data_IF_597662001782
#
_entry.id   IF_597662001782
#
_cell.length_a   1.000
_cell.length_b   1.000
_cell.length_c   1.000
_cell.angle_alpha   90.00
_cell.angle_beta   90.00
_cell.angle_gamma   90.00
#
_symmetry.space_group_name_H-M   'P 1'
#
loop_
_entity.id
_entity.type
_entity.pdbx_description
1 polymer ?
#
# COMPACT_ATOMS: atom_id res chain seq x y z
N UNK A 1 78.33 16.13 11.53
CA UNK A 1 76.85 15.04 11.09
C UNK A 1 75.93 16.32 11.94
N UNK A 2 75.66 16.61 10.69
CA UNK A 2 74.23 17.50 10.95
C UNK A 2 72.96 16.98 10.37
N UNK A 3 71.87 17.46 11.68
CA UNK A 3 70.22 17.05 11.99
C UNK A 3 69.85 17.05 10.40
N UNK A 4 68.97 16.43 10.04
CA UNK A 4 67.85 16.66 8.99
C UNK A 4 66.95 17.81 9.72
N UNK A 5 66.24 18.34 8.63
CA UNK A 5 64.68 19.10 8.62
C UNK A 5 63.72 18.70 8.54
N UNK A 6 63.03 18.43 9.55
CA UNK A 6 61.84 18.15 10.05
C UNK A 6 60.95 19.14 8.92
N UNK A 7 60.39 18.89 7.56
CA UNK A 7 59.24 19.52 6.70
C UNK A 7 57.57 19.26 7.19
N UNK A 8 57.27 20.27 7.72
CA UNK A 8 55.14 20.02 7.72
C UNK A 8 54.51 19.79 6.68
N UNK A 9 53.61 19.20 6.19
CA UNK A 9 52.96 18.82 4.99
C UNK A 9 51.80 20.14 5.58
N UNK A 10 51.36 20.82 4.43
CA UNK A 10 50.03 21.30 4.79
C UNK A 10 48.92 20.37 4.47
N UNK A 11 47.90 20.68 5.70
CA UNK A 11 46.52 20.22 6.13
C UNK A 11 45.59 20.38 4.61
N UNK A 12 45.21 19.38 4.48
CA UNK A 12 44.28 19.28 3.41
C UNK A 12 42.47 20.17 4.17
N UNK A 13 42.10 20.93 3.66
CA UNK A 13 41.11 21.51 4.49
C UNK A 13 39.73 20.26 4.59
N UNK A 14 39.11 20.21 5.43
CA UNK A 14 37.75 19.17 5.44
C UNK A 14 36.74 19.44 4.75
N UNK A 15 36.26 18.96 3.92
CA UNK A 15 35.07 19.35 3.04
C UNK A 15 33.58 19.01 3.56
N UNK A 16 33.41 20.23 3.54
CA UNK A 16 31.89 20.76 4.42
C UNK A 16 31.29 19.80 3.17
N UNK A 17 30.29 18.88 3.75
CA UNK A 17 29.36 18.19 3.30
C UNK A 17 27.75 19.52 2.96
N UNK A 18 28.20 20.05 1.87
CA UNK A 18 27.07 20.47 1.12
C UNK A 18 25.89 19.47 1.04
N UNK A 19 24.88 19.81 1.66
CA UNK A 19 23.73 19.00 1.47
C UNK A 19 23.32 19.58 -0.15
N UNK A 20 23.30 18.96 -1.04
CA UNK A 20 23.22 19.63 -2.78
C UNK A 20 21.49 19.98 -2.13
N UNK A 21 20.89 21.43 -2.30
CA UNK A 21 19.46 21.30 -2.51
C UNK A 21 18.91 20.81 -3.59
N UNK A 22 18.01 20.00 -4.18
CA UNK A 22 17.64 19.41 -4.92
C UNK A 22 16.54 20.61 -5.22
N UNK A 23 16.96 20.55 -6.28
CA UNK A 23 15.89 21.52 -7.64
C UNK A 23 14.86 21.32 -7.66
N UNK A 24 13.39 21.65 -6.98
CA UNK A 24 12.07 20.82 -6.81
C UNK A 24 11.35 20.52 -8.51
N UNK A 25 12.04 21.34 -9.41
CA UNK A 25 11.55 20.49 -10.79
C UNK A 25 12.53 19.30 -11.60
N UNK A 26 12.94 18.25 -10.73
CA UNK A 26 13.56 16.79 -11.01
C UNK A 26 12.78 16.40 -10.35
N UNK A 27 11.81 16.30 -10.04
CA UNK A 27 11.18 15.60 -9.29
C UNK A 27 10.79 14.22 -9.76
N UNK A 28 10.78 12.99 -9.70
CA UNK A 28 10.28 11.69 -10.36
C UNK A 28 8.32 12.08 -9.90
N UNK A 29 7.79 11.89 -11.34
CA UNK A 29 6.03 12.31 -11.42
C UNK A 29 5.84 10.58 -11.50
N UNK A 30 5.46 10.37 -10.30
CA UNK A 30 4.37 9.22 -10.15
C UNK A 30 3.17 8.96 -10.10
N UNK A 31 2.82 8.91 -11.01
CA UNK A 31 1.76 8.25 -11.34
C UNK A 31 0.90 7.10 -11.21
N UNK A 32 -0.60 6.84 -10.86
CA UNK A 32 -1.01 5.83 -10.83
C UNK A 32 -1.62 5.44 -12.36
N UNK A 33 -0.75 3.90 -12.54
CA UNK A 33 -1.27 3.66 -13.99
C UNK A 33 -2.35 3.02 -14.48
N UNK A 34 -3.51 2.60 -13.53
CA UNK A 34 -4.25 2.17 -13.76
C UNK A 34 -5.42 3.08 -13.27
N UNK A 35 -6.76 3.03 -13.96
CA UNK A 35 -8.14 3.44 -13.51
C UNK A 35 -8.38 2.65 -12.19
N UNK A 36 -9.19 2.93 -11.17
CA UNK A 36 -9.94 2.32 -10.00
C UNK A 36 -10.69 0.93 -10.60
N UNK A 37 -9.96 -0.19 -10.44
CA UNK A 37 -10.79 -1.59 -10.55
C UNK A 37 -12.14 -1.42 -10.00
N UNK A 38 -13.28 -0.72 -10.25
CA UNK A 38 -14.18 -1.19 -9.57
C UNK A 38 -15.48 -1.23 -10.62
N UNK A 39 -16.90 -1.76 -10.30
CA UNK A 39 -17.56 -1.68 -10.56
C UNK A 39 -19.15 -1.95 -9.49
N UNK A 40 -20.16 -2.27 -10.49
CA UNK A 40 -21.86 -2.01 -10.04
C UNK A 40 -21.98 -3.04 -8.58
N UNK A 41 -21.55 -4.12 -8.82
CA UNK A 41 -22.39 -5.36 -7.63
C UNK A 41 -20.84 -5.76 -6.64
N UNK A 42 -20.01 -4.79 -6.62
CA UNK A 42 -18.62 -5.17 -5.91
C UNK A 42 -19.07 -4.63 -4.37
N UNK A 43 -18.94 -4.77 -3.45
CA UNK A 43 -19.27 -4.87 -2.14
C UNK A 43 -18.22 -4.50 -0.96
N UNK A 44 -17.41 -4.80 -2.05
CA UNK A 44 -15.68 -4.32 -0.82
C UNK A 44 -14.81 -3.56 -1.79
N UNK A 45 -13.85 -3.29 -1.36
CA UNK A 45 -12.94 -2.00 -1.97
C UNK A 45 -11.68 -2.81 -1.22
N UNK A 46 -10.58 -3.57 -2.21
CA UNK A 46 -8.95 -3.51 -1.44
C UNK A 46 -8.59 -2.04 -1.44
N UNK A 47 -7.92 -1.64 -0.61
CA UNK A 47 -7.38 0.45 -0.70
C UNK A 47 -5.82 0.17 -0.90
N UNK A 48 -4.95 0.40 -1.29
CA UNK A 48 -3.56 0.42 -1.45
C UNK A 48 -2.82 1.62 -1.11
N UNK A 49 -1.85 1.76 -1.14
CA UNK A 49 -1.37 2.97 -1.24
C UNK A 49 -1.17 3.80 -2.90
N UNK A 50 -0.32 3.27 -3.43
CA UNK A 50 0.33 3.52 -5.20
C UNK A 50 1.40 2.35 -5.39
N UNK A 51 1.43 1.58 -6.28
CA UNK A 51 1.86 0.72 -6.50
C UNK A 51 3.32 1.19 -7.29
N UNK A 52 4.56 0.24 -6.67
CA UNK A 52 6.15 0.72 -6.86
C UNK A 52 6.07 1.63 -8.29
N UNK A 53 7.20 2.57 -8.67
CA UNK A 53 7.49 3.75 -9.61
C UNK A 53 7.27 3.18 -11.21
N UNK A 54 8.08 1.81 -11.02
CA UNK A 54 8.38 0.87 -12.40
C UNK A 54 7.11 0.48 -13.03
N UNK A 55 5.70 0.93 -12.20
CA UNK A 55 4.67 0.63 -13.11
C UNK A 55 4.54 1.66 -14.26
N UNK A 56 4.29 3.02 -13.04
CA UNK A 56 4.45 4.25 -13.96
C UNK A 56 4.89 4.18 -15.18
N UNK A 57 5.90 3.62 -15.43
CA UNK A 57 6.80 4.02 -16.84
C UNK A 57 6.93 2.76 -17.14
N UNK A 58 6.47 1.17 -16.85
CA UNK A 58 6.03 0.52 -17.79
C UNK A 58 7.43 -0.59 -17.82
N UNK A 59 8.56 -0.35 -17.09
CA UNK A 59 9.75 -0.82 -16.79
C UNK A 59 9.61 -1.90 -15.43
N UNK A 60 8.92 -3.05 -16.25
CA UNK A 60 8.05 -4.53 -15.19
C UNK A 60 9.18 -5.23 -14.80
N UNK A 61 9.62 -5.56 -14.08
CA UNK A 61 10.56 -6.62 -13.94
C UNK A 61 10.08 -8.04 -14.21
N UNK A 62 10.63 -9.16 -14.68
CA UNK A 62 9.66 -10.41 -14.61
C UNK A 62 9.41 -11.02 -13.06
N UNK A 63 8.59 -11.43 -13.35
CA UNK A 63 7.06 -11.70 -12.16
C UNK A 63 6.26 -10.87 -12.04
N UNK A 64 6.45 -9.57 -12.15
CA UNK A 64 5.63 -8.60 -12.17
C UNK A 64 4.24 -8.73 -13.45
N UNK A 65 2.97 -8.41 -13.06
CA UNK A 65 1.66 -8.78 -13.88
C UNK A 65 1.21 -7.41 -13.89
N UNK A 66 0.96 -6.43 -15.36
CA UNK A 66 0.81 -5.45 -15.64
C UNK A 66 -0.77 -5.44 -15.14
N UNK A 67 -1.03 -5.45 -13.83
CA UNK A 67 -2.27 -5.16 -12.91
C UNK A 67 -2.17 -4.60 -11.57
N UNK A 68 -2.87 -3.97 -11.17
CA UNK A 68 -3.37 -3.93 -9.89
C UNK A 68 -3.21 -5.06 -9.20
N UNK A 69 -2.09 -4.44 -7.75
CA UNK A 69 -1.06 -4.65 -7.14
C UNK A 69 -0.17 -6.05 -7.31
N UNK A 70 0.07 -5.88 -9.09
CA UNK A 70 1.02 -6.90 -9.70
C UNK A 70 2.07 -7.33 -9.22
N UNK A 71 2.70 -6.33 -9.04
CA UNK A 71 4.47 -6.13 -8.37
C UNK A 71 4.57 -7.57 -7.58
N UNK A 72 5.87 -7.98 -8.15
CA UNK A 72 6.47 -9.34 -7.72
C UNK A 72 6.86 -9.14 -6.03
N UNK A 73 6.85 -8.11 -5.68
CA UNK A 73 7.54 -7.77 -4.38
C UNK A 73 6.54 -7.73 -3.33
N UNK A 74 5.03 -7.82 -3.96
CA UNK A 74 3.56 -7.80 -3.22
C UNK A 74 3.45 -8.90 -3.05
N UNK A 75 2.71 -9.27 -2.01
CA UNK A 75 2.24 -10.57 -1.27
C UNK A 75 -0.01 -10.62 -1.45
N UNK A 76 -0.54 -9.71 -1.73
CA UNK A 76 -1.48 -9.56 -1.49
C UNK A 76 -2.15 -10.42 -2.96
N UNK A 77 -1.38 -10.97 -4.22
CA UNK A 77 -2.02 -12.06 -4.83
C UNK A 77 -1.83 -13.78 -4.77
N UNK A 78 -0.18 -13.84 -4.01
CA UNK A 78 -0.19 -14.82 -3.04
C UNK A 78 -0.79 -15.07 -2.26
N UNK A 79 -1.07 -14.24 -0.94
CA UNK A 79 -2.23 -14.32 0.14
C UNK A 79 -3.63 -14.81 -0.53
N UNK A 80 -4.09 -14.06 -1.53
CA UNK A 80 -5.21 -14.44 -2.09
C UNK A 80 -5.15 -15.55 -2.75
N UNK A 81 -4.05 -16.60 -3.58
CA UNK A 81 -4.01 -17.12 -4.05
C UNK A 81 -4.14 -18.57 -3.38
N UNK A 82 -3.16 -18.31 -2.13
CA UNK A 82 -3.70 -19.44 -1.18
C UNK A 82 -4.54 -19.35 -0.45
N UNK A 83 -5.47 -18.61 -0.08
CA UNK A 83 -6.65 -19.00 0.80
C UNK A 83 -8.02 -19.32 -0.34
N UNK A 84 -7.89 -19.07 -1.47
CA UNK A 84 -8.64 -19.39 -2.26
C UNK A 84 -8.49 -20.65 -3.00
N UNK A 85 -7.31 -21.25 -3.10
CA UNK A 85 -6.58 -21.75 -4.30
C UNK A 85 -6.72 -21.76 -5.71
N UNK A 86 -6.35 -20.68 -5.53
CA UNK A 86 -6.51 -19.78 -7.09
C UNK A 86 -5.54 -20.68 -8.20
N UNK A 87 -4.77 -21.43 -7.88
CA UNK A 87 -3.72 -21.74 -9.11
C UNK A 87 -3.51 -20.36 -9.90
N UNK A 88 -2.92 -18.84 -9.43
CA UNK A 88 -2.54 -17.62 -10.27
C UNK A 88 -1.63 -18.40 -10.72
N UNK A 89 -1.39 -17.89 -12.39
CA UNK A 89 -0.20 -17.31 -13.06
C UNK A 89 0.32 -16.29 -12.48
N UNK A 90 2.15 -15.81 -12.27
CA UNK A 90 2.40 -14.61 -12.40
C UNK A 90 3.65 -14.34 -13.03
N UNK A 91 3.56 -15.13 -14.53
CA UNK A 91 3.90 -14.35 -15.77
C UNK A 91 3.24 -13.60 -16.14
N UNK A 92 3.88 -12.01 -16.56
CA UNK A 92 2.99 -11.36 -17.43
C UNK A 92 1.85 -11.07 -18.27
N UNK A 93 0.92 -11.97 -18.63
CA UNK A 93 0.14 -12.44 -19.04
C UNK A 93 -1.10 -12.18 -19.53
N UNK A 94 -1.80 -11.70 -20.38
CA UNK A 94 -3.49 -11.73 -20.39
C UNK A 94 -4.23 -12.63 -20.12
N UNK A 95 -3.16 -13.98 -19.46
CA UNK A 95 -4.25 -15.01 -18.64
C UNK A 95 -4.09 -14.88 -17.26
N UNK A 96 -2.99 -14.26 -16.51
CA UNK A 96 -2.72 -14.33 -15.04
C UNK A 96 -3.61 -13.15 -15.02
N UNK A 97 -3.68 -11.94 -15.79
CA UNK A 97 -4.14 -10.48 -15.92
C UNK A 97 -5.89 -11.37 -15.29
N UNK A 98 -6.55 -11.88 -16.85
CA UNK A 98 -7.72 -12.02 -16.29
C UNK A 98 -7.99 -13.61 -15.26
N UNK A 99 -7.02 -14.32 -14.72
CA UNK A 99 -7.69 -15.13 -13.75
C UNK A 99 -8.10 -13.82 -12.24
N UNK A 100 -7.21 -12.95 -12.31
CA UNK A 100 -7.24 -11.88 -11.13
C UNK A 100 -8.44 -11.59 -11.43
N UNK A 101 -8.87 -10.40 -12.60
CA UNK A 101 -10.56 -9.94 -12.91
C UNK A 101 -11.43 -10.59 -12.66
N UNK A 102 -11.14 -12.33 -12.69
CA UNK A 102 -12.36 -13.39 -12.99
C UNK A 102 -12.28 -13.22 -10.76
N UNK A 103 -11.40 -13.72 -10.35
CA UNK A 103 -11.18 -13.75 -9.05
C UNK A 103 -12.09 -12.27 -8.09
N UNK A 104 -11.66 -11.84 -8.72
CA UNK A 104 -11.98 -10.14 -8.29
C UNK A 104 -14.04 -10.42 -8.71
N UNK A 105 -14.35 -10.11 -9.59
CA UNK A 105 -15.53 -9.88 -9.63
C UNK A 105 -16.28 -11.23 -8.97
N UNK A 106 -16.09 -12.45 -9.14
CA UNK A 106 -16.81 -13.28 -8.60
C UNK A 106 -16.97 -13.32 -6.71
N UNK A 107 -16.05 -12.24 -6.38
CA UNK A 107 -15.91 -12.34 -4.63
C UNK A 107 -16.43 -10.75 -5.02
N UNK A 108 -17.18 -10.06 -5.73
CA UNK A 108 -17.55 -8.20 -5.30
C UNK A 108 -16.72 -7.89 -5.04
N UNK A 109 -15.82 -8.22 -5.51
CA UNK A 109 -14.39 -7.11 -4.85
C UNK A 109 -13.97 -5.93 -5.79
N UNK A 110 -13.87 -4.95 -5.50
CA UNK A 110 -12.64 -3.82 -6.51
C UNK A 110 -11.72 -3.30 -5.26
N UNK A 111 -10.58 -2.80 -6.75
CA UNK A 111 -9.27 -2.37 -6.31
C UNK A 111 -9.55 -1.09 -6.48
N UNK A 112 -9.11 -0.53 -5.71
CA UNK A 112 -8.86 1.19 -5.75
C UNK A 112 -7.76 1.83 -4.51
N UNK A 113 -6.63 1.85 -5.25
CA UNK A 113 -5.41 2.42 -4.15
C UNK A 113 -5.80 4.25 -4.28
N UNK A 114 -5.23 4.80 -2.89
CA UNK A 114 -5.85 6.03 -2.46
C UNK A 114 -4.88 7.04 -2.72
N UNK A 115 -3.73 6.73 -3.35
CA UNK A 115 -2.76 7.95 -4.13
C UNK A 115 -3.14 7.64 -5.60
N UNK A 116 -3.68 8.82 -6.49
CA UNK A 116 -3.73 9.44 -7.59
C UNK A 116 -2.22 9.65 -8.54
N UNK A 117 -1.32 10.08 -7.67
CA UNK A 117 0.02 11.03 -8.30
C UNK A 117 0.51 11.14 -7.56
N UNK A 118 1.47 11.19 -6.99
CA UNK A 118 2.87 12.20 -5.66
C UNK A 118 3.86 12.35 -7.29
N UNK A 119 4.76 12.90 -5.62
CA UNK A 119 6.32 13.65 -6.89
C UNK A 119 7.27 12.82 -5.37
N UNK A 120 8.20 12.26 -6.44
CA UNK A 120 9.61 11.73 -5.63
C UNK A 120 11.17 12.02 -5.69
N UNK A 121 11.62 12.58 -5.26
CA UNK A 121 12.97 12.80 -4.98
C UNK A 121 13.87 11.95 -5.20
N UNK A 122 13.70 10.27 -4.50
CA UNK A 122 14.23 9.50 -4.59
C UNK A 122 12.90 8.46 -5.07
N UNK A 123 13.42 7.73 -6.56
CA UNK A 123 12.44 6.73 -7.23
C UNK A 123 12.32 5.54 -6.43
N UNK A 124 11.51 5.09 -5.43
CA UNK A 124 11.81 3.85 -4.28
C UNK A 124 10.14 3.45 -4.20
N UNK A 125 9.80 2.71 -3.89
CA UNK A 125 8.36 1.99 -3.74
C UNK A 125 8.08 2.54 -2.30
N UNK A 126 8.86 3.43 -1.45
CA UNK A 126 8.07 3.34 -0.18
C UNK A 126 7.43 4.49 0.63
N UNK A 127 6.12 4.63 0.76
CA UNK A 127 4.99 5.21 0.82
C UNK A 127 5.98 6.82 1.66
N UNK A 128 6.84 6.94 2.42
CA UNK A 128 7.07 7.70 3.07
C UNK A 128 8.37 9.00 2.47
N UNK A 129 8.70 8.56 1.12
CA UNK A 129 9.43 9.55 0.56
C UNK A 129 8.49 10.06 -0.48
N UNK A 130 6.67 9.79 -0.61
CA UNK A 130 5.90 10.46 -1.42
C UNK A 130 5.63 11.86 -0.84
N UNK A 131 5.76 12.69 -1.91
CA UNK A 131 6.00 14.34 -1.70
C UNK A 131 4.34 14.67 -2.68
N UNK A 132 3.96 15.99 -2.34
CA UNK A 132 2.65 16.51 -3.18
C UNK A 132 1.87 15.39 -3.79
N UNK A 133 1.45 15.26 -2.52
CA UNK A 133 0.22 13.38 -2.63
C UNK A 133 -0.76 14.19 -3.24
N UNK A 134 -1.62 13.74 -4.52
CA UNK A 134 -3.06 13.66 -5.07
C UNK A 134 -3.73 12.32 -4.70
N UNK A 135 -4.76 12.65 -3.92
CA UNK A 135 -5.72 11.21 -3.58
C UNK A 135 -6.79 11.51 -4.61
N UNK A 136 -7.33 10.04 -4.95
CA UNK A 136 -8.24 9.79 -5.30
C UNK A 136 -9.35 10.47 -4.81
N UNK A 137 -10.57 10.45 -4.94
CA UNK A 137 -11.72 10.86 -4.25
C UNK A 137 -12.59 10.05 -4.16
N UNK A 138 -12.11 8.67 -3.16
CA UNK A 138 -13.08 7.60 -2.61
C UNK A 138 -14.24 7.82 -2.02
N UNK A 139 -14.96 8.67 -1.70
CA UNK A 139 -16.04 9.44 -1.34
C UNK A 139 -16.75 9.63 -2.11
N UNK A 140 -16.23 10.05 -3.27
CA UNK A 140 -16.75 10.57 -4.67
C UNK A 140 -17.70 9.01 -5.29
N UNK A 141 -16.34 8.33 -5.60
CA UNK A 141 -16.90 6.81 -5.79
C UNK A 141 -17.45 6.10 -5.05
N UNK A 142 -17.22 6.28 -3.44
CA UNK A 142 -18.47 5.18 -2.72
C UNK A 142 -19.75 5.68 -2.71
N UNK A 143 -19.99 7.24 -3.22
CA UNK A 143 -21.83 7.91 -3.59
C UNK A 143 -22.01 7.13 -5.01
N UNK A 144 -21.11 6.52 -5.82
CA UNK A 144 -21.52 5.88 -6.93
C UNK A 144 -21.63 4.62 -7.09
N UNK A 145 -20.88 3.59 -6.10
CA UNK A 145 -20.98 2.43 -5.51
C UNK A 145 -22.18 2.47 -4.73
N UNK A 146 -23.40 2.34 -4.71
CA UNK A 146 -23.84 2.28 -3.02
C UNK A 146 -23.74 1.23 -2.38
N UNK A 147 -23.33 -0.43 -3.31
CA UNK A 147 -23.40 -1.65 -2.89
C UNK A 147 -21.93 -1.58 -1.98
N UNK A 148 -21.19 -0.97 -2.10
CA UNK A 148 -20.20 -0.90 -1.57
C UNK A 148 -20.12 -0.56 0.65
N UNK A 149 -19.94 -1.65 0.87
CA UNK A 149 -20.36 -1.41 2.72
C UNK A 149 -18.55 -0.98 3.31
N UNK A 150 -17.52 -2.11 2.87
CA UNK A 150 -16.31 -2.43 3.52
C UNK A 150 -15.40 -1.61 2.82
N UNK A 151 -14.19 -1.19 3.55
CA UNK A 151 -13.18 -0.94 2.39
C UNK A 151 -11.82 -2.00 3.53
N UNK A 152 -11.47 -2.44 2.71
CA UNK A 152 -10.35 -3.38 3.11
C UNK A 152 -8.99 -2.63 3.29
N UNK A 153 -8.16 -1.70 4.07
CA UNK A 153 -7.17 -1.38 3.61
C UNK A 153 -5.83 -2.04 3.96
N UNK A 154 -4.73 -2.25 2.94
CA UNK A 154 -3.61 -3.43 3.24
C UNK A 154 -2.56 -2.22 3.03
N UNK A 155 -2.92 -1.75 4.65
CA UNK A 155 -1.82 -0.55 5.42
C UNK A 155 -2.33 -0.04 6.46
N UNK A 156 -2.20 0.15 7.28
CA UNK A 156 -2.45 1.38 8.49
C UNK A 156 -2.21 2.81 8.72
N UNK A 157 -2.29 3.01 9.54
CA UNK A 157 -2.40 4.30 10.01
C UNK A 157 -1.15 5.25 10.09
N UNK A 158 0.10 4.32 9.51
CA UNK A 158 1.15 4.85 9.31
C UNK A 158 1.33 5.66 8.03
N UNK A 159 2.74 6.50 8.52
CA UNK A 159 2.81 8.00 7.04
C UNK A 159 2.18 7.78 6.22
N UNK A 160 1.44 7.98 5.35
CA UNK A 160 1.21 8.02 4.13
C UNK A 160 0.69 6.38 3.84
N UNK A 161 0.61 5.31 4.27
CA UNK A 161 -0.21 4.54 4.27
C UNK A 161 -1.70 4.38 3.87
N UNK A 162 -2.17 3.71 3.47
CA UNK A 162 -3.71 4.28 2.82
C UNK A 162 -5.07 4.15 3.85
N UNK A 163 -4.95 3.66 5.19
CA UNK A 163 -5.87 4.12 6.67
C UNK A 163 -5.32 5.57 6.31
N UNK A 164 -4.60 6.02 6.88
CA UNK A 164 -3.38 7.64 6.99
C UNK A 164 -4.59 8.45 6.02
N UNK A 165 -3.95 8.12 4.69
CA UNK A 165 -4.49 8.74 3.62
C UNK A 165 -5.53 9.50 3.64
N UNK A 166 -6.22 8.02 4.18
CA UNK A 166 -7.98 7.68 3.97
C UNK A 166 -8.74 9.03 5.11
N UNK A 167 -8.26 8.66 6.05
CA UNK A 167 -8.41 9.59 7.33
C UNK A 167 -7.96 11.00 6.92
N UNK A 168 -7.48 11.60 6.60
CA UNK A 168 -7.29 12.95 5.83
C UNK A 168 -8.11 13.25 4.55
N UNK A 169 -8.51 12.35 3.84
CA UNK A 169 -9.09 12.60 2.65
C UNK A 169 -10.79 12.88 3.11
N UNK A 170 -11.10 12.24 4.37
CA UNK A 170 -12.28 11.97 5.25
C UNK A 170 -12.42 13.46 5.94
N UNK A 171 -11.67 13.78 6.41
CA UNK A 171 -11.48 15.40 7.04
C UNK A 171 -11.72 16.57 6.21
N UNK A 172 -11.15 16.37 5.18
CA UNK A 172 -11.13 17.20 3.96
C UNK A 172 -13.25 17.46 3.88
N UNK A 173 -14.00 16.63 4.13
CA UNK A 173 -15.19 16.73 3.73
C UNK A 173 -15.64 16.70 5.42
N UNK A 174 -15.27 16.84 6.48
CA UNK A 174 -15.68 16.70 8.22
C UNK A 174 -16.43 15.17 8.27
N UNK A 175 -15.95 14.20 7.48
CA UNK A 175 -15.89 12.86 8.44
C UNK A 175 -15.06 12.52 8.88
N UNK A 176 -15.15 11.35 10.01
CA UNK A 176 -13.99 11.34 10.97
C UNK A 176 -14.32 9.44 10.64
N UNK A 177 -13.45 8.87 11.10
CA UNK A 177 -13.70 7.33 11.61
C UNK A 177 -14.03 7.12 12.61
N UNK A 178 -14.87 6.42 13.66
CA UNK A 178 -14.63 5.86 14.27
C UNK A 178 -14.49 4.16 14.59
N UNK A 179 -13.67 4.24 16.08
CA UNK A 179 -12.75 3.26 16.20
C UNK A 179 -14.22 1.92 16.76
N UNK A 180 -14.03 0.42 16.40
CA UNK A 180 -14.51 -0.22 16.96
C UNK A 180 -13.58 -1.43 17.54
N UNK A 181 -12.38 -1.83 16.50
CA UNK A 181 -11.12 -2.79 17.20
C UNK A 181 -9.89 -1.93 16.88
N UNK A 182 -9.37 -1.61 17.67
CA UNK A 182 -7.76 -0.79 17.92
C UNK A 182 -6.97 -1.61 17.70
N UNK A 183 -6.73 -3.39 17.82
CA UNK A 183 -6.03 -4.17 17.72
C UNK A 183 -6.13 -4.71 15.93
N UNK A 184 -4.49 -5.32 15.34
CA UNK A 184 -4.81 -5.34 14.02
C UNK A 184 -5.52 -6.59 14.09
N UNK A 185 -5.90 -6.79 13.11
CA UNK A 185 -6.72 -5.60 11.65
C UNK A 185 -7.47 -4.86 12.99
N UNK A 186 -7.12 -3.58 12.69
CA UNK A 186 -8.23 -2.67 13.18
C UNK A 186 -9.34 -2.43 12.25
N UNK A 187 -10.68 -2.70 13.06
CA UNK A 187 -11.54 -2.27 12.41
C UNK A 187 -12.62 -0.42 12.91
N UNK A 188 -12.44 0.13 12.00
CA UNK A 188 -13.39 1.67 12.08
C UNK A 188 -14.60 1.08 11.32
N UNK A 189 -15.18 2.59 11.52
CA UNK A 189 -17.23 2.82 10.93
C UNK A 189 -16.55 4.27 10.38
N UNK A 190 -17.23 4.83 9.61
CA UNK A 190 -17.90 5.82 9.49
C UNK A 190 -19.15 6.05 8.55
N UNK A 191 -20.16 6.86 8.95
CA UNK A 191 -21.39 7.27 8.22
C UNK A 191 -21.03 8.62 6.91
N UNK A 192 -21.01 8.03 5.73
CA UNK A 192 -21.06 8.93 4.42
C UNK A 192 -22.74 9.07 3.99
N UNK A 193 -22.45 10.52 4.04
CA UNK A 193 -24.24 11.31 3.66
C UNK A 193 -24.18 10.67 2.07
N UNK A 194 -25.16 10.54 1.24
CA UNK A 194 -25.85 10.25 0.53
C UNK A 194 -26.56 11.34 0.19
N UNK A 195 -26.92 11.19 -1.31
CA UNK A 195 -28.27 12.07 -1.81
C UNK A 195 -29.60 11.84 -1.20
N UNK A 196 -29.99 12.87 -1.31
CA UNK A 196 -31.34 13.00 -0.21
C UNK A 196 -31.77 12.29 1.16
N UNK A 197 -30.42 12.92 1.54
CA UNK A 197 -30.36 12.91 3.00
C UNK A 197 -30.21 11.32 3.92
N UNK A 198 -30.39 9.95 3.02
CA UNK A 198 -29.81 9.03 3.20
C UNK A 198 -28.28 9.10 3.76
N UNK A 199 -28.14 8.34 4.69
CA UNK A 199 -26.84 7.84 5.51
C UNK A 199 -26.48 6.48 5.37
N UNK A 200 -25.50 6.04 5.27
CA UNK A 200 -24.87 4.75 4.73
C UNK A 200 -23.44 4.59 5.66
N UNK A 201 -23.61 3.84 6.66
CA UNK A 201 -22.50 3.80 7.18
C UNK A 201 -21.69 2.08 6.62
N UNK A 202 -20.36 2.61 6.16
CA UNK A 202 -18.91 2.31 5.77
C UNK A 202 -18.16 1.53 6.92
N UNK A 203 -17.38 -0.07 7.25
CA UNK A 203 -16.93 -0.38 7.62
C UNK A 203 -15.49 -0.02 7.03
N UNK A 204 -14.36 -0.08 7.67
CA UNK A 204 -12.87 -0.28 7.65
C UNK A 204 -12.27 -1.41 7.95
N UNK A 205 -11.51 -2.58 7.34
CA UNK A 205 -10.28 -2.62 8.25
C UNK A 205 -9.18 -2.41 7.11
N UNK A 206 -8.44 -2.16 8.34
CA UNK A 206 -6.89 -2.44 8.48
C UNK A 206 -6.25 -3.11 8.06
N UNK A 207 -5.79 -3.96 7.24
CA UNK A 207 -4.75 -5.56 7.17
C UNK A 207 -3.31 -4.85 7.91
N UNK A 208 -2.52 -5.89 7.97
CA UNK A 208 -1.10 -5.83 7.62
C UNK A 208 -0.29 -5.96 6.02
N UNK A 209 0.43 -5.04 6.03
CA UNK A 209 0.44 -4.54 4.58
C UNK A 209 1.01 -5.31 3.53
N UNK A 210 0.85 -5.87 2.89
CA UNK A 210 1.19 -7.15 1.74
C UNK A 210 2.14 -7.18 0.69
N UNK A 211 3.80 -6.57 1.72
CA UNK A 211 4.86 -5.93 1.12
C UNK A 211 5.79 -6.54 2.68
N UNK A 212 6.98 -7.12 1.65
CA UNK A 212 8.16 -6.91 2.79
C UNK A 212 8.76 -6.09 3.56
N UNK A 213 8.30 -5.03 3.48
CA UNK A 213 9.02 -3.87 4.21
C UNK A 213 7.80 -3.74 5.79
N UNK A 214 6.99 -4.34 5.19
CA UNK A 214 6.12 -4.43 6.85
C UNK A 214 6.73 -6.17 7.99
N UNK A 215 7.50 -6.69 7.29
CA UNK A 215 8.06 -8.31 7.43
C UNK A 215 8.86 -7.82 9.42
N UNK A 216 9.25 -6.85 9.43
CA UNK A 216 9.84 -6.11 10.62
C UNK A 216 8.88 -6.00 11.50
N UNK A 217 7.73 -5.06 11.44
CA UNK A 217 6.60 -5.11 12.08
C UNK A 217 5.91 -6.23 12.10
N UNK A 218 5.57 -7.18 11.83
CA UNK A 218 4.89 -8.71 11.71
C UNK A 218 5.83 -9.35 12.71
N UNK A 219 7.12 -9.32 12.41
CA UNK A 219 8.04 -9.72 13.63
C UNK A 219 8.00 -9.27 14.72
N UNK A 220 7.44 -8.18 14.95
CA UNK A 220 7.36 -7.17 16.71
C UNK A 220 6.43 -7.99 16.79
N UNK A 221 5.37 -8.43 16.53
CA UNK A 221 3.82 -8.51 17.07
C UNK A 221 3.72 -9.42 18.05
N UNK A 222 3.03 -9.92 18.58
CA UNK A 222 3.02 -10.65 19.82
C UNK A 222 2.02 -12.16 19.53
N UNK A 223 1.28 -12.17 18.53
CA UNK A 223 0.56 -12.52 17.57
C UNK A 223 1.47 -13.61 16.94
N UNK A 224 2.23 -13.12 16.05
CA UNK A 224 3.14 -13.34 15.21
C UNK A 224 3.99 -14.50 15.61
N UNK A 225 4.72 -13.83 17.05
CA UNK A 225 5.76 -14.31 17.72
C UNK A 225 5.39 -15.63 18.41
N UNK A 226 4.16 -15.76 19.09
CA UNK A 226 3.40 -16.91 19.71
C UNK A 226 3.34 -17.96 18.67
N UNK A 227 2.82 -17.57 17.00
CA UNK A 227 2.81 -19.21 16.21
C UNK A 227 3.98 -19.31 15.90
N UNK A 228 5.07 -18.44 15.75
CA UNK A 228 6.45 -18.46 15.38
C UNK A 228 7.19 -19.72 16.25
N UNK A 229 6.84 -19.67 17.60
CA UNK A 229 7.58 -20.16 18.98
C UNK A 229 6.73 -21.64 19.11
N UNK A 230 5.55 -22.15 18.73
CA UNK A 230 4.49 -22.86 18.36
C UNK A 230 5.32 -24.23 17.06
N UNK A 231 5.51 -22.99 16.06
CA UNK A 231 6.00 -23.66 14.72
C UNK A 231 6.94 -22.60 14.14
N UNK A 232 8.14 -23.36 14.18
CA UNK A 232 9.58 -22.59 13.47
C UNK A 232 9.15 -22.68 11.75
N UNK A 233 8.37 -23.20 11.56
CA UNK A 233 8.40 -23.06 10.12
C UNK A 233 7.68 -21.78 9.38
N UNK A 234 6.74 -21.44 10.54
CA UNK A 234 5.54 -20.55 10.13
C UNK A 234 6.55 -19.03 9.93
N UNK A 235 5.71 -18.35 8.76
CA UNK A 235 6.50 -17.53 8.07
C UNK A 235 5.54 -16.33 8.10
N UNK A 236 6.24 -15.08 7.96
CA UNK A 236 5.07 -13.74 7.71
C UNK A 236 4.06 -13.76 6.47
N UNK A 237 4.08 -14.35 6.01
CA UNK A 237 3.31 -14.80 4.81
C UNK A 237 2.07 -15.82 6.02
N UNK A 238 2.23 -16.96 6.01
CA UNK A 238 1.43 -17.35 6.83
C UNK A 238 0.54 -16.48 7.61
N UNK A 239 1.33 -15.62 8.30
CA UNK A 239 0.55 -14.69 9.39
C UNK A 239 -0.61 -13.99 8.61
N UNK A 240 -0.05 -13.43 7.52
CA UNK A 240 -1.22 -12.82 6.24
C UNK A 240 -2.17 -13.35 5.85
N UNK A 241 -1.87 -14.60 5.85
CA UNK A 241 -2.65 -15.57 5.16
C UNK A 241 -3.86 -15.64 6.52
N UNK A 242 -3.77 -16.14 7.53
CA UNK A 242 -4.71 -16.13 8.29
C UNK A 242 -4.94 -14.85 8.67
N UNK A 243 -4.15 -13.77 8.57
CA UNK A 243 -5.04 -12.26 9.33
C UNK A 243 -5.78 -12.20 7.85
N UNK A 244 -6.19 -12.43 6.97
CA UNK A 244 -6.38 -11.88 5.55
C UNK A 244 -8.05 -12.59 5.52
N UNK A 245 -7.65 -14.18 5.54
CA UNK A 245 -8.90 -14.93 5.75
C UNK A 245 -10.19 -14.14 5.97
N UNK A 246 -10.51 -13.97 7.32
CA UNK A 246 -11.49 -13.76 7.47
C UNK A 246 -12.15 -12.45 7.06
N UNK A 247 -11.75 -11.84 6.39
CA UNK A 247 -12.16 -10.62 5.48
C UNK A 247 -12.53 -10.43 3.93
N UNK A 248 -11.84 -11.78 3.27
CA UNK A 248 -11.87 -11.79 1.53
C UNK A 248 -12.97 -12.91 1.20
#
# INVERSE_FOLDING_TARGET
MPAAPKGRMPGCPPMKNARLKVNPRNMFEHVHPYPPFVFERATRWVVGTLPPPRFTTGELLPGDVDFCYGSRDGQLWPILDRIFNLGLKFENTAEAIDQRKRFLMARGIGICDIVDRARREKVDASDTGMREIRLRDLTGLLRQFPSVDTLLFTGGNSKNGPEYLFRRHLADSGLRLSSVVDRVPRIHRFVLPGKGGSNREIRTVSLTAPSGSANRAVGSMPAYKSRKAADPAYTTLDFRVEQYEPFF
#
